data_IF_885960678358
#
_entry.id   IF_885960678358
#
_cell.length_a   1.000
_cell.length_b   1.000
_cell.length_c   1.000
_cell.angle_alpha   90.00
_cell.angle_beta   90.00
_cell.angle_gamma   90.00
#
_symmetry.space_group_name_H-M   'P 1'
#
loop_
_entity.id
_entity.type
_entity.pdbx_description
1 polymer ?
#
# COMPACT_ATOMS: atom_id res chain seq x y z
N UNK A 1 -28.33 2.22 -1.86
CA UNK A 1 -26.72 2.68 -2.36
C UNK A 1 -26.02 1.50 -1.95
N UNK A 2 -24.72 1.75 -3.17
CA UNK A 2 -23.47 1.00 -2.83
C UNK A 2 -23.13 1.60 -1.50
N UNK A 3 -22.65 0.06 -0.26
CA UNK A 3 -21.73 1.19 0.94
C UNK A 3 -20.52 0.57 0.67
N UNK A 4 -19.20 1.25 1.36
CA UNK A 4 -18.17 1.36 1.24
C UNK A 4 -17.17 0.77 2.21
N UNK A 5 -16.14 0.49 2.30
CA UNK A 5 -14.94 0.53 3.64
C UNK A 5 -13.96 1.32 3.05
N UNK A 6 -12.91 1.89 3.64
CA UNK A 6 -12.14 2.71 3.24
C UNK A 6 -11.09 1.91 3.98
N UNK A 7 -9.68 1.96 3.93
CA UNK A 7 -8.51 1.43 4.96
C UNK A 7 -7.28 2.26 4.44
N UNK A 8 -6.72 2.89 5.20
CA UNK A 8 -5.28 3.68 4.63
C UNK A 8 -4.30 2.99 4.85
N UNK A 9 -3.69 2.52 3.92
CA UNK A 9 -2.28 1.87 3.93
C UNK A 9 -1.04 2.73 3.67
N UNK A 10 0.10 2.32 3.97
CA UNK A 10 1.60 2.92 3.71
C UNK A 10 2.29 2.41 4.11
N UNK A 11 3.60 2.48 4.03
CA UNK A 11 5.12 1.82 3.76
C UNK A 11 5.41 0.77 4.59
N UNK A 12 4.40 1.09 6.07
CA UNK A 12 5.10 0.43 7.17
C UNK A 12 3.91 -0.76 7.08
N UNK A 13 3.13 -0.96 6.36
CA UNK A 13 2.58 -2.56 6.34
C UNK A 13 2.42 -2.52 5.35
N UNK A 14 3.98 -2.87 4.63
CA UNK A 14 4.40 -3.78 3.49
C UNK A 14 5.61 -4.55 4.46
N UNK A 15 5.61 -5.91 4.17
CA UNK A 15 5.85 -6.76 4.19
C UNK A 15 7.68 -6.33 4.39
N UNK A 16 8.79 -6.53 5.52
CA UNK A 16 9.65 -6.14 5.37
C UNK A 16 10.30 -7.63 5.22
N UNK A 17 11.73 -7.94 4.36
CA UNK A 17 12.61 -9.14 4.56
C UNK A 17 13.55 -8.88 5.36
N UNK A 18 13.77 -8.16 6.61
CA UNK A 18 14.38 -8.01 7.75
C UNK A 18 14.83 -6.56 7.71
N UNK A 19 14.79 -6.40 8.97
CA UNK A 19 15.39 -4.70 10.14
C UNK A 19 16.42 -3.77 9.09
N UNK A 20 17.40 -4.45 8.15
CA UNK A 20 18.15 -3.49 7.48
C UNK A 20 18.21 -3.70 6.07
N UNK A 21 17.05 -3.78 5.42
CA UNK A 21 16.94 -4.15 4.13
C UNK A 21 15.58 -2.81 4.04
N UNK A 22 15.86 -1.85 2.98
CA UNK A 22 15.16 -0.73 2.59
C UNK A 22 14.04 -1.45 1.89
N UNK A 23 12.78 -1.33 1.71
CA UNK A 23 11.46 -1.89 1.03
C UNK A 23 11.63 -1.80 -0.52
N UNK A 24 11.68 -2.52 -1.08
CA UNK A 24 11.72 -2.47 -2.62
C UNK A 24 10.69 -2.31 -3.26
N UNK A 25 10.47 -1.58 -4.62
CA UNK A 25 9.43 -1.27 -5.57
C UNK A 25 8.56 -2.53 -5.71
N UNK A 26 9.29 -3.70 -5.76
CA UNK A 26 8.37 -4.92 -5.61
C UNK A 26 7.89 -5.48 -4.61
N UNK A 27 8.36 -5.13 -3.41
CA UNK A 27 7.67 -5.56 -2.50
C UNK A 27 6.19 -4.47 -2.28
N UNK A 28 6.39 -3.13 -2.57
CA UNK A 28 5.47 -2.38 -2.62
C UNK A 28 3.86 -2.80 -3.50
N UNK A 29 4.53 -2.91 -4.28
CA UNK A 29 3.41 -3.49 -5.63
C UNK A 29 3.24 -4.97 -5.05
N UNK A 30 3.56 -5.56 -4.89
CA UNK A 30 3.36 -7.15 -4.48
C UNK A 30 2.22 -6.46 -3.14
N UNK A 31 2.20 -6.17 -2.29
CA UNK A 31 1.50 -5.86 -1.21
C UNK A 31 -0.11 -4.98 -1.79
N UNK A 32 0.45 -3.69 -2.71
CA UNK A 32 -1.21 -3.50 -3.62
C UNK A 32 -1.90 -4.10 -4.31
N UNK A 33 -1.00 -5.11 -4.99
CA UNK A 33 -1.48 -6.37 -5.42
C UNK A 33 -2.33 -7.22 -4.97
N UNK A 34 -2.02 -8.22 -3.67
CA UNK A 34 -2.70 -8.59 -2.42
C UNK A 34 -4.12 -7.91 -2.17
N UNK A 35 -3.68 -6.97 -1.83
CA UNK A 35 -5.44 -5.80 -1.39
C UNK A 35 -5.88 -6.02 -2.80
N UNK A 36 -5.82 -5.50 -3.84
CA UNK A 36 -6.56 -5.74 -5.14
C UNK A 36 -7.25 -7.49 -5.25
N UNK A 37 -6.30 -8.66 -4.83
CA UNK A 37 -6.95 -10.00 -4.91
C UNK A 37 -8.27 -9.63 -3.59
N UNK A 38 -7.92 -8.85 -2.60
CA UNK A 38 -9.18 -9.13 -1.75
C UNK A 38 -10.13 -7.85 -2.23
N UNK A 39 -10.34 -7.58 -3.32
CA UNK A 39 -10.94 -6.76 -3.38
C UNK A 39 -11.03 -4.86 -3.35
N UNK A 40 -10.14 -4.77 -2.79
CA UNK A 40 -9.31 -3.36 -2.80
C UNK A 40 -8.94 -2.55 -3.69
N UNK A 41 -9.76 -0.97 -3.99
CA UNK A 41 -9.30 -0.87 -4.72
C UNK A 41 -8.52 0.38 -4.31
N UNK A 42 -7.57 0.71 -5.32
CA UNK A 42 -6.53 2.07 -4.83
C UNK A 42 -6.92 3.25 -5.07
N UNK A 43 -7.62 4.26 -4.55
CA UNK A 43 -8.24 5.38 -5.17
C UNK A 43 -7.21 6.45 -4.59
N UNK A 44 -6.47 6.51 -3.97
CA UNK A 44 -5.52 7.51 -3.99
C UNK A 44 -3.97 6.90 -3.20
N UNK A 45 -2.71 7.75 -3.93
CA UNK A 45 -1.67 7.34 -3.65
C UNK A 45 -0.49 8.72 -3.78
N UNK A 46 0.42 8.36 -2.68
CA UNK A 46 0.79 9.56 -2.97
C UNK A 46 2.59 9.28 -1.77
N UNK A 47 4.11 9.34 -3.33
CA UNK A 47 5.39 8.56 -2.95
C UNK A 47 5.96 9.84 -2.37
N UNK A 48 6.54 9.52 -1.46
CA UNK A 48 7.87 10.45 -1.00
C UNK A 48 9.07 9.51 -1.29
N UNK A 49 9.95 10.43 -1.47
CA UNK A 49 11.92 10.14 -2.00
C UNK A 49 11.95 10.42 -0.71
N UNK A 50 12.30 9.74 0.43
CA UNK A 50 13.37 10.58 1.26
C UNK A 50 14.48 9.71 1.48
N UNK A 51 15.94 10.71 1.35
CA UNK A 51 17.34 10.05 1.98
C UNK A 51 17.97 8.52 1.03
N UNK A 52 16.98 7.73 0.02
CA UNK A 52 17.40 6.97 -0.45
C UNK A 52 16.40 5.91 -0.50
N UNK A 53 15.39 6.29 -0.11
CA UNK A 53 14.05 5.57 0.40
C UNK A 53 12.67 5.72 -0.25
N UNK A 54 12.01 4.66 -0.86
CA UNK A 54 10.69 5.24 -1.58
C UNK A 54 9.44 4.73 -0.02
N UNK A 55 8.87 5.87 0.22
CA UNK A 55 8.08 5.92 1.09
C UNK A 55 6.83 6.22 0.34
N UNK A 56 5.50 5.66 0.89
CA UNK A 56 3.87 5.81 0.47
C UNK A 56 3.25 5.63 1.56
N UNK A 57 1.74 6.49 1.07
CA UNK A 57 0.83 6.90 1.89
C UNK A 57 -0.41 6.97 0.57
N UNK A 58 -1.26 5.72 0.66
CA UNK A 58 -2.22 5.83 0.08
C UNK A 58 -3.90 5.34 0.61
N UNK A 59 -5.07 5.76 -0.22
CA UNK A 59 -6.91 5.06 0.38
C UNK A 59 -7.39 4.38 -0.45
N UNK A 60 -7.49 2.96 -0.06
CA UNK A 60 -7.79 2.09 -0.26
C UNK A 60 -9.41 1.81 0.16
N UNK A 61 -10.18 1.54 -1.19
CA UNK A 61 -11.62 1.63 -0.85
C UNK A 61 -12.29 0.10 -1.62
N UNK A 62 -13.23 -0.58 -0.69
CA UNK A 62 -14.10 -1.50 -1.14
C UNK A 62 -15.55 -2.04 -0.73
N UNK A 63 -15.89 -2.10 -1.88
CA UNK A 63 -17.70 -2.31 -2.06
C UNK A 63 -18.08 -3.39 -0.76
N UNK A 64 -18.74 -3.24 0.29
CA UNK A 64 -19.43 -4.30 0.82
C UNK A 64 -20.97 -4.45 0.91
#
# INVERSE_FOLDING_TARGET
MKRFEYKIVDTRDVPTGGMFKGRKREDVEAYLCSLGFEGWELVNVDFRELEGGLEFAGVMKKEV
#
